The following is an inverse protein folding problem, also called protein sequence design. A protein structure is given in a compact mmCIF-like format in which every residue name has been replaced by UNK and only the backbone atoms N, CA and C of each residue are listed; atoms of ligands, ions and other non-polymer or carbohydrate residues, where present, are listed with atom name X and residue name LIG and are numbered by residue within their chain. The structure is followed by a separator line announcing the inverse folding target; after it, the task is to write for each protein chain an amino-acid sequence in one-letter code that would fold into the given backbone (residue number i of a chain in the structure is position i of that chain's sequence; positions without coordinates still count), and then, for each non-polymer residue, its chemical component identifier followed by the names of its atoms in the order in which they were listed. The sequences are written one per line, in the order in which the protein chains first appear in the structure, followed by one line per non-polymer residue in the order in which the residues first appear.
data_IF_944433291205
#
_entry.id   IF_944433291205
#
_cell.length_a   1.000
_cell.length_b   1.000
_cell.length_c   1.000
_cell.angle_alpha   90.00
_cell.angle_beta   90.00
_cell.angle_gamma   90.00
#
_symmetry.space_group_name_H-M   'P 1'
#
loop_
_entity.id
_entity.type
_entity.pdbx_description
1 polymer ?
#
# COMPACT_ATOMS: atom_id res chain seq x y z
N UNK A 1 4.22 20.11 -1.97
CA UNK A 1 3.14 20.23 -2.78
C UNK A 1 2.83 18.77 -3.60
N UNK A 2 4.05 18.25 -3.71
CA UNK A 2 4.02 16.70 -4.02
C UNK A 2 3.08 15.92 -2.99
N UNK A 3 3.15 15.36 -2.14
CA UNK A 3 2.44 14.73 -1.11
C UNK A 3 1.28 15.07 -1.06
N UNK A 4 0.89 15.68 -1.40
CA UNK A 4 -1.01 16.55 -1.38
C UNK A 4 -1.16 15.40 -2.66
N UNK A 5 -0.73 15.58 -3.96
CA UNK A 5 -1.12 15.09 -5.58
C UNK A 5 -0.67 13.68 -4.75
N UNK A 6 -0.11 13.21 -4.19
CA UNK A 6 0.43 11.44 -4.18
C UNK A 6 -1.12 11.22 -3.23
N UNK A 7 -1.42 11.68 -2.59
CA UNK A 7 -2.93 11.11 -1.37
C UNK A 7 -3.74 11.32 -2.47
N UNK A 8 -4.13 12.36 -2.94
CA UNK A 8 -5.14 12.46 -4.03
C UNK A 8 -5.44 11.49 -5.20
N UNK A 9 -4.11 10.92 -5.63
CA UNK A 9 -4.08 9.60 -6.54
C UNK A 9 -3.97 8.69 -5.67
N UNK A 10 -3.61 8.27 -4.30
CA UNK A 10 -4.14 7.56 -3.89
C UNK A 10 -5.51 6.98 -4.08
N UNK A 11 -5.95 8.22 -3.26
CA UNK A 11 -7.50 8.10 -2.93
C UNK A 11 -8.24 7.71 -3.76
N UNK A 12 -8.00 7.84 -5.14
CA UNK A 12 -8.85 7.81 -6.14
C UNK A 12 -8.44 6.23 -6.66
N UNK A 13 -7.68 5.48 -6.40
CA UNK A 13 -6.92 4.20 -7.24
C UNK A 13 -7.08 3.60 -5.83
N UNK A 14 -7.26 3.95 -4.39
CA UNK A 14 -7.69 2.80 -3.35
C UNK A 14 -8.67 1.88 -3.25
N UNK A 15 -9.06 0.14 -3.40
CA UNK A 15 -9.84 -0.30 -3.20
C UNK A 15 -10.08 -0.88 -4.56
N UNK A 16 -9.98 0.25 -5.78
CA UNK A 16 -9.95 -0.27 -7.31
C UNK A 16 -8.94 -0.92 -8.12
N UNK A 17 -7.96 -0.71 -8.21
CA UNK A 17 -6.80 -1.11 -8.67
C UNK A 17 -6.00 -2.08 -8.35
N UNK A 18 -4.85 -3.08 -8.76
CA UNK A 18 -4.25 -3.78 -8.20
C UNK A 18 -2.70 -3.02 -7.80
N UNK A 19 -1.56 -3.99 -7.15
CA UNK A 19 -0.57 -3.19 -6.82
C UNK A 19 0.38 -2.34 -7.86
N UNK A 20 0.77 -3.24 -9.02
CA UNK A 20 1.10 -2.65 -10.31
C UNK A 20 0.45 -1.38 -10.67
N UNK A 21 -0.76 -1.55 -10.78
CA UNK A 21 -1.06 -0.28 -12.00
C UNK A 21 -1.24 0.72 -10.65
N UNK A 22 -1.44 0.78 -8.82
CA UNK A 22 -0.93 1.77 -8.32
C UNK A 22 0.03 2.38 -8.28
N UNK A 23 1.08 1.48 -8.54
CA UNK A 23 2.80 1.94 -8.73
C UNK A 23 2.19 2.76 -10.34
N UNK A 24 2.53 2.17 -11.60
CA UNK A 24 2.24 3.20 -12.27
C UNK A 24 1.03 4.12 -12.11
N UNK A 25 -0.27 4.44 -11.54
CA UNK A 25 -0.67 5.57 -11.71
C UNK A 25 0.18 6.54 -10.67
N UNK A 26 1.19 6.20 -9.40
CA UNK A 26 1.73 6.82 -8.81
C UNK A 26 2.72 7.87 -9.92
N UNK A 27 3.72 6.61 -10.47
CA UNK A 27 4.55 7.32 -11.49
C UNK A 27 4.06 8.35 -12.51
N UNK A 28 3.04 7.97 -12.71
CA UNK A 28 1.95 9.00 -13.84
C UNK A 28 1.80 10.27 -13.16
N UNK A 29 2.11 10.93 -11.80
CA UNK A 29 1.97 12.16 -11.19
C UNK A 29 3.20 12.91 -11.43
N UNK A 30 3.99 12.48 -12.32
CA UNK A 30 5.50 13.33 -12.92
C UNK A 30 6.44 13.31 -11.41
N UNK A 31 5.92 12.64 -10.44
CA UNK A 31 6.88 12.92 -8.76
C UNK A 31 7.78 11.92 -9.12
N UNK A 32 9.20 12.65 -8.39
CA UNK A 32 10.30 11.54 -8.68
C UNK A 32 10.12 10.28 -8.06
N UNK A 33 10.78 9.11 -8.37
CA UNK A 33 10.99 7.54 -7.98
C UNK A 33 10.65 7.90 -6.75
N UNK A 34 12.27 8.37 -6.15
CA UNK A 34 12.91 8.20 -4.76
C UNK A 34 11.92 9.04 -4.10
N UNK A 35 10.84 10.14 -4.28
CA UNK A 35 10.08 10.72 -3.72
C UNK A 35 8.59 9.97 -3.27
N UNK A 36 8.57 9.36 -4.48
CA UNK A 36 7.66 8.03 -4.33
C UNK A 36 7.96 6.60 -3.57
N UNK A 37 8.85 6.25 -3.41
CA UNK A 37 9.51 5.59 -2.25
C UNK A 37 9.37 5.90 -1.34
N UNK A 38 9.81 6.75 -0.89
CA UNK A 38 9.77 7.85 0.54
C UNK A 38 8.27 7.74 1.06
N UNK A 39 7.11 8.07 0.03
CA UNK A 39 5.76 8.17 0.28
C UNK A 39 5.01 6.77 0.61
N UNK A 40 5.66 5.50 0.06
CA UNK A 40 5.40 4.24 0.13
C UNK A 40 5.20 4.00 1.29
N UNK A 41 6.76 4.29 2.08
CA UNK A 41 7.25 3.86 3.51
C UNK A 41 6.60 4.86 4.52
N UNK A 42 5.88 6.12 4.15
CA UNK A 42 5.81 6.93 5.27
C UNK A 42 4.39 5.92 6.08
N UNK A 43 4.11 6.23 7.15
CA UNK A 43 2.61 6.18 7.99
C UNK A 43 2.47 7.01 8.35
N UNK A 44 1.66 7.95 7.70
CA UNK A 44 0.50 9.00 8.07
C UNK A 44 -0.41 9.13 9.03
N UNK A 45 -1.11 7.69 9.43
CA UNK A 45 -1.77 7.57 10.08
C UNK A 45 -1.69 6.75 11.38
N UNK A 46 -0.35 6.52 11.18
CA UNK A 46 -0.27 5.39 12.56
C UNK A 46 -0.36 3.85 12.22
N UNK A 47 -1.34 3.42 11.46
CA UNK A 47 -1.55 2.31 11.14
C UNK A 47 -0.75 1.37 10.36
N UNK A 48 0.28 2.00 9.94
CA UNK A 48 1.11 1.44 9.11
C UNK A 48 1.30 2.22 7.41
N UNK A 49 2.46 1.61 6.73
CA UNK A 49 2.84 2.53 5.99
C UNK A 49 1.70 2.83 4.95
N UNK A 50 2.18 3.37 3.77
CA UNK A 50 0.74 3.83 2.66
C UNK A 50 0.75 2.39 1.68
N UNK A 51 2.00 1.88 1.66
CA UNK A 51 2.63 0.04 1.11
C UNK A 51 1.53 -0.62 1.83
N UNK A 52 1.75 -0.52 3.37
CA UNK A 52 1.00 -1.75 4.00
C UNK A 52 -0.49 -1.57 4.11
N UNK A 53 -0.94 -0.44 3.64
CA UNK A 53 -2.48 0.22 3.77
C UNK A 53 -3.05 -0.88 2.25
N UNK A 54 -2.50 -0.27 1.09
CA UNK A 54 -2.83 -0.98 -0.06
C UNK A 54 -3.06 -2.19 -0.18
N UNK A 55 -1.36 -2.89 0.66
CA UNK A 55 -1.18 -4.71 0.53
C UNK A 55 -2.34 -5.12 1.73
N UNK A 56 -2.86 -4.18 2.31
CA UNK A 56 -3.86 -5.37 3.01
C UNK A 56 -5.12 -5.38 2.39
N UNK A 57 -5.36 -3.85 1.81
CA UNK A 57 -6.85 -3.79 0.89
C UNK A 57 -6.58 -5.31 -0.26
N UNK A 58 -5.66 -4.78 -1.06
CA UNK A 58 -5.72 -5.74 -1.94
C UNK A 58 -5.44 -7.35 -1.59
N UNK A 59 -4.88 -7.75 -0.40
CA UNK A 59 -5.17 -9.38 -0.06
C UNK A 59 -6.36 -9.64 0.16
N UNK A 60 -6.83 -8.68 1.01
CA UNK A 60 -8.11 -8.81 1.53
C UNK A 60 -9.65 -8.99 0.44
N UNK A 61 -9.45 -8.06 -0.97
CA UNK A 61 -9.76 -8.12 -2.18
C UNK A 61 -10.18 -9.41 -2.70
N UNK A 62 -8.71 -10.02 -3.10
CA UNK A 62 -8.10 -11.14 -3.27
C UNK A 62 -8.82 -12.71 -2.36
N UNK A 63 -8.43 -12.39 -1.00
CA UNK A 63 -9.45 -13.61 -0.53
C UNK A 63 -10.64 -13.34 -0.62
N UNK A 64 -11.48 -12.30 -0.88
CA UNK A 64 -12.89 -12.24 -1.09
C UNK A 64 -13.22 -12.58 -2.43
N UNK A 65 -12.55 -12.72 -3.75
CA UNK A 65 -13.02 -13.07 -4.85
C UNK A 65 -12.42 -14.37 -4.97
N UNK A 66 -11.66 -15.17 -3.70
CA UNK A 66 -11.44 -16.80 -4.06
C UNK A 66 -12.40 -17.29 -2.76
N UNK A 67 -13.45 -16.49 -2.48
CA UNK A 67 -14.56 -17.01 -1.24
C UNK A 67 -14.09 -17.46 -0.24
N UNK A 68 -12.56 -16.60 0.39
CA UNK A 68 -12.04 -17.14 1.46
C UNK A 68 -12.68 -15.96 2.51
N UNK A 69 -13.48 -16.54 3.61
CA UNK A 69 -13.30 -15.57 4.61
C UNK A 69 -12.04 -14.56 6.03
N UNK A 70 -11.82 -13.97 5.05
CA UNK A 70 -11.28 -12.81 6.00
C UNK A 70 -10.66 -11.31 5.21
N UNK A 71 -10.17 -10.40 6.36
CA UNK A 71 -9.28 -9.45 5.72
C UNK A 71 -8.20 -8.87 6.77
N UNK A 72 -7.46 -8.78 5.88
CA UNK A 72 -6.27 -8.27 6.07
C UNK A 72 -6.45 -6.62 6.88
N UNK A 73 -5.92 -6.61 8.36
CA UNK A 73 -5.37 -5.39 8.61
C UNK A 73 -3.69 -4.76 8.28
N UNK A 74 -4.00 -3.67 7.81
CA UNK A 74 -2.37 -2.68 7.70
C UNK A 74 -1.74 -2.90 8.73
N UNK A 75 -2.06 -2.88 9.92
CA UNK A 75 -0.83 -2.97 11.00
C UNK A 75 -1.01 -4.54 10.81
N UNK A 76 -1.96 -5.36 10.46
CA UNK A 76 -1.45 -7.41 10.33
C UNK A 76 0.21 -7.52 9.19
N UNK A 77 -0.43 -6.83 8.09
CA UNK A 77 0.83 -6.46 6.98
C UNK A 77 2.07 -6.41 7.49
N UNK A 78 2.05 -4.99 8.40
CA UNK A 78 3.08 -4.40 9.00
C UNK A 78 3.92 -5.65 9.97
N UNK A 79 2.89 -6.40 10.54
CA UNK A 79 3.61 -7.52 11.76
C UNK A 79 4.21 -8.42 10.73
N UNK A 80 3.29 -9.39 9.50
CA UNK A 80 4.02 -9.97 8.85
C UNK A 80 5.38 -9.47 7.71
N UNK A 81 5.35 -8.90 7.65
CA UNK A 81 6.74 -7.69 7.38
C UNK A 81 7.72 -8.07 8.27
N UNK A 82 7.55 -7.70 9.18
CA UNK A 82 8.93 -7.26 10.56
C UNK A 82 8.98 -9.49 10.78
N UNK A 83 8.49 -9.77 10.67
CA UNK A 83 8.59 -11.36 10.90
C UNK A 83 9.37 -11.68 9.86
N UNK A 84 8.81 -11.26 8.62
CA UNK A 84 10.04 -11.74 7.66
C UNK A 84 11.14 -11.45 7.33
N UNK A 85 11.10 -10.26 7.76
CA UNK A 85 12.80 -9.24 7.85
C UNK A 85 13.49 -9.74 8.86
N UNK A 86 13.11 -10.45 10.34
CA UNK A 86 13.65 -10.76 11.00
C UNK A 86 13.95 -11.90 10.99
N UNK A 87 13.46 -13.29 10.08
CA UNK A 87 13.93 -14.43 9.36
C UNK A 87 15.01 -14.51 8.84
N UNK A 88 15.03 -13.41 7.68
CA UNK A 88 16.19 -13.52 6.88
C UNK A 88 17.91 -13.02 7.25
N UNK A 89 17.64 -12.63 8.55
CA UNK A 89 18.68 -12.27 9.40
C UNK A 89 19.78 -13.32 9.97
#
# INVERSE_FOLDING_TARGET
MDCKKLLARVGEMRGRVGYGEFLDGLAGTGVPKEKIAVFLQADPDGKGSVQDQVTAEMTSELMRVMGLKGSQSPEGVKQIRKILDKESK
#
